data_IF_396228416456
#
_entry.id   IF_396228416456
#
_cell.length_a   1.000
_cell.length_b   1.000
_cell.length_c   1.000
_cell.angle_alpha   90.00
_cell.angle_beta   90.00
_cell.angle_gamma   90.00
#
_symmetry.space_group_name_H-M   'P 1'
#
loop_
_entity.id
_entity.type
_entity.pdbx_description
1 polymer ?
#
# COMPACT_ATOMS: atom_id res chain seq x y z
N UNK A 1 -51.48 -54.22 -23.08
CA UNK A 1 -51.89 -53.35 -23.28
C UNK A 1 -52.18 -52.30 -23.30
N UNK A 2 -52.02 -50.69 -24.11
CA UNK A 2 -51.47 -50.31 -24.75
C UNK A 2 -50.13 -49.12 -24.26
N UNK A 3 -49.14 -48.92 -24.63
CA UNK A 3 -48.45 -48.64 -25.80
C UNK A 3 -48.57 -47.21 -26.55
N UNK A 4 -47.48 -46.49 -25.73
CA UNK A 4 -47.09 -45.17 -26.87
C UNK A 4 -48.12 -43.81 -26.65
N UNK A 5 -47.56 -42.63 -25.85
CA UNK A 5 -47.54 -41.47 -26.16
C UNK A 5 -47.17 -40.39 -25.32
N UNK A 6 -46.31 -39.34 -25.00
CA UNK A 6 -45.76 -38.98 -25.86
C UNK A 6 -44.68 -38.12 -25.39
N UNK A 7 -43.00 -38.39 -26.15
CA UNK A 7 -42.30 -37.88 -26.08
C UNK A 7 -42.10 -36.44 -26.50
N UNK A 8 -42.07 -35.00 -25.71
CA UNK A 8 -41.87 -34.32 -26.20
C UNK A 8 -42.24 -32.93 -25.33
N UNK A 9 -41.14 -32.94 -24.24
CA UNK A 9 -40.79 -32.01 -23.49
C UNK A 9 -39.07 -31.34 -23.36
N UNK A 10 -39.13 -30.69 -24.53
CA UNK A 10 -37.69 -30.39 -24.84
C UNK A 10 -36.95 -29.25 -23.81
N UNK A 11 -36.29 -29.15 -23.20
CA UNK A 11 -34.86 -27.97 -23.64
C UNK A 11 -35.58 -26.64 -23.28
N UNK A 12 -35.54 -26.36 -21.80
CA UNK A 12 -35.89 -25.03 -21.38
C UNK A 12 -35.49 -24.97 -20.15
N UNK A 13 -34.25 -25.15 -19.09
CA UNK A 13 -33.88 -24.57 -17.90
C UNK A 13 -32.35 -25.40 -17.84
N UNK A 14 -31.55 -24.83 -18.88
CA UNK A 14 -29.97 -24.66 -18.58
C UNK A 14 -29.53 -23.36 -19.08
N UNK A 15 -29.98 -22.99 -18.35
CA UNK A 15 -29.39 -21.37 -18.45
C UNK A 15 -29.45 -20.08 -16.94
N UNK A 16 -28.65 -19.89 -16.57
CA UNK A 16 -28.71 -19.28 -15.15
C UNK A 16 -28.67 -19.92 -14.09
N UNK A 17 -26.97 -20.41 -13.93
CA UNK A 17 -27.17 -20.47 -12.50
C UNK A 17 -25.33 -20.82 -12.51
N UNK A 18 -24.65 -19.41 -13.69
CA UNK A 18 -23.36 -18.80 -13.59
C UNK A 18 -23.36 -17.75 -12.51
N UNK A 19 -22.47 -17.22 -11.44
CA UNK A 19 -22.60 -15.79 -11.35
C UNK A 19 -22.90 -15.16 -10.28
N UNK A 20 -23.39 -15.55 -9.03
CA UNK A 20 -23.07 -14.69 -7.56
C UNK A 20 -21.86 -15.00 -6.56
N UNK A 21 -20.24 -15.24 -7.02
CA UNK A 21 -19.81 -14.95 -5.55
C UNK A 21 -19.76 -13.35 -6.50
N UNK A 22 -19.98 -12.49 -5.76
CA UNK A 22 -19.70 -11.37 -5.68
C UNK A 22 -20.01 -10.74 -4.03
N UNK A 23 -19.05 -10.84 -3.50
CA UNK A 23 -18.88 -10.02 -1.84
C UNK A 23 -17.46 -10.40 -1.16
N UNK A 24 -16.47 -10.95 -2.16
CA UNK A 24 -15.10 -10.61 -1.44
C UNK A 24 -14.85 -9.26 -2.09
N UNK A 25 -14.95 -8.38 -0.84
CA UNK A 25 -14.14 -6.85 -0.71
C UNK A 25 -13.08 -6.83 -1.12
N UNK A 26 -13.17 -6.42 -2.97
CA UNK A 26 -12.25 -6.38 -3.16
C UNK A 26 -11.56 -5.20 -3.09
N UNK A 27 -10.80 -4.60 -1.86
CA UNK A 27 -10.20 -3.08 -2.16
C UNK A 27 -9.68 -2.27 -3.26
N UNK A 28 -10.69 -1.51 -3.59
CA UNK A 28 -9.76 -0.72 -4.89
C UNK A 28 -8.48 -0.62 -4.42
N UNK A 29 -7.50 -1.27 -5.96
CA UNK A 29 -6.22 -0.82 -6.06
C UNK A 29 -5.71 0.72 -5.36
N UNK A 30 -4.79 0.13 -4.88
CA UNK A 30 -4.90 1.39 -4.11
C UNK A 30 -3.43 2.53 -5.20
N UNK A 31 -4.20 3.68 -5.80
CA UNK A 31 -3.33 4.49 -6.68
C UNK A 31 -2.17 4.77 -6.32
N UNK A 32 -0.81 4.26 -6.94
CA UNK A 32 0.53 4.47 -7.18
C UNK A 32 0.89 5.82 -7.30
N UNK A 33 0.65 6.89 -6.43
CA UNK A 33 1.23 8.89 -6.61
C UNK A 33 2.48 8.88 -6.43
N UNK A 34 3.70 7.53 -7.05
CA UNK A 34 4.77 7.69 -6.97
C UNK A 34 5.33 7.66 -8.55
N UNK A 35 3.84 7.03 -9.44
CA UNK A 35 4.48 6.54 -10.68
C UNK A 35 5.32 7.33 -11.82
N UNK A 36 4.59 8.56 -11.58
CA UNK A 36 5.33 9.35 -12.65
C UNK A 36 7.00 10.18 -11.89
N UNK A 37 7.47 10.07 -10.65
CA UNK A 37 8.22 10.56 -9.97
C UNK A 37 9.99 9.56 -10.86
N UNK A 38 10.60 10.79 -10.78
CA UNK A 38 12.01 10.18 -11.53
C UNK A 38 12.92 9.47 -11.03
N UNK A 39 13.65 8.28 -11.31
CA UNK A 39 14.18 7.37 -10.32
C UNK A 39 15.53 8.17 -9.33
N UNK A 40 15.43 8.24 -7.80
CA UNK A 40 16.55 8.64 -7.26
C UNK A 40 16.22 9.59 -6.91
N UNK A 41 14.83 10.44 -7.40
CA UNK A 41 14.13 11.73 -6.97
C UNK A 41 13.30 10.93 -5.86
N UNK A 42 13.03 11.99 -4.56
CA UNK A 42 12.43 11.61 -3.52
C UNK A 42 11.20 11.04 -3.61
N UNK A 43 10.63 10.44 -2.92
CA UNK A 43 9.00 10.04 -3.25
C UNK A 43 7.62 11.14 -2.77
N UNK A 44 6.94 10.96 -3.46
CA UNK A 44 5.71 11.65 -2.91
C UNK A 44 5.27 10.66 -1.28
N UNK A 45 4.80 11.99 -0.47
CA UNK A 45 4.19 11.47 0.54
C UNK A 45 2.46 10.88 0.12
N UNK A 46 2.13 9.97 0.77
CA UNK A 46 0.56 9.38 0.46
C UNK A 46 -0.39 10.70 0.81
N UNK A 47 -1.34 10.66 0.75
CA UNK A 47 -2.08 11.85 0.86
C UNK A 47 -3.16 11.78 2.12
N UNK A 48 -2.82 9.89 2.90
CA UNK A 48 -3.06 9.57 4.17
C UNK A 48 -2.03 10.51 5.37
N UNK A 49 -0.79 11.04 4.88
CA UNK A 49 0.33 11.52 5.45
C UNK A 49 -0.20 13.49 5.81
N UNK A 50 -0.86 14.27 5.07
CA UNK A 50 -1.42 15.35 4.97
C UNK A 50 -1.83 16.07 6.09
N UNK A 51 -0.42 17.05 7.03
CA UNK A 51 -0.23 17.58 7.78
C UNK A 51 0.22 16.77 9.12
N UNK A 52 0.67 15.53 8.37
CA UNK A 52 1.80 14.57 9.65
C UNK A 52 2.42 15.59 9.83
N UNK A 53 3.75 15.94 9.31
CA UNK A 53 4.75 16.17 9.42
C UNK A 53 4.82 17.76 11.07
N UNK A 54 3.79 18.48 10.30
CA UNK A 54 3.53 19.37 11.35
C UNK A 54 3.01 19.15 12.78
N UNK A 55 2.58 18.19 12.57
CA UNK A 55 1.97 17.28 13.82
C UNK A 55 2.97 16.69 15.27
N UNK A 56 3.34 16.01 14.13
CA UNK A 56 4.14 15.03 14.61
C UNK A 56 6.01 15.20 14.71
N UNK A 57 6.34 15.95 13.75
CA UNK A 57 8.20 16.56 13.85
C UNK A 57 8.41 15.06 12.84
N UNK A 58 9.90 15.05 12.59
CA UNK A 58 10.76 14.25 11.87
C UNK A 58 10.49 12.81 12.63
N UNK A 59 10.68 13.05 14.42
CA UNK A 59 10.57 11.70 15.13
C UNK A 59 9.44 10.84 15.16
N UNK A 60 8.13 11.33 14.96
CA UNK A 60 6.89 10.61 14.59
C UNK A 60 6.80 10.04 12.89
N UNK A 61 7.48 10.54 11.81
CA UNK A 61 8.11 9.70 10.97
C UNK A 61 9.16 8.76 10.81
N UNK A 62 10.18 8.93 11.53
CA UNK A 62 11.07 8.13 12.18
C UNK A 62 10.29 6.93 12.82
N UNK A 63 9.59 7.44 13.55
CA UNK A 63 8.63 6.06 14.42
C UNK A 63 7.69 5.23 13.85
N UNK A 64 7.81 5.08 12.05
CA UNK A 64 7.26 4.27 11.49
C UNK A 64 8.33 4.06 10.53
N UNK A 65 8.62 5.03 10.10
CA UNK A 65 10.07 4.81 8.64
C UNK A 65 11.34 4.42 8.97
N UNK A 66 11.50 4.51 9.97
CA UNK A 66 12.60 4.55 10.85
C UNK A 66 13.09 3.04 11.30
N UNK A 67 14.55 3.12 11.78
CA UNK A 67 15.12 1.76 12.49
C UNK A 67 14.93 1.62 13.68
N UNK A 68 14.54 0.59 14.47
CA UNK A 68 14.77 0.50 16.19
C UNK A 68 15.91 -1.25 16.06
N UNK A 69 16.33 -1.59 17.45
CA UNK A 69 16.69 -2.45 17.66
C UNK A 69 15.80 -3.85 17.13
N UNK A 70 14.78 -3.93 17.34
CA UNK A 70 13.74 -5.14 16.76
C UNK A 70 13.26 -4.83 15.47
N UNK A 71 13.18 -4.04 14.91
CA UNK A 71 12.70 -3.97 12.89
C UNK A 71 13.36 -2.77 12.39
N UNK A 72 13.34 -2.90 11.32
CA UNK A 72 13.45 -2.04 10.17
C UNK A 72 12.74 -1.88 8.63
N UNK A 73 11.80 -1.14 8.54
CA UNK A 73 11.28 -0.33 8.94
C UNK A 73 10.74 -0.55 10.26
N UNK A 74 10.30 0.19 11.43
CA UNK A 74 9.61 0.16 12.83
C UNK A 74 8.38 -0.59 12.28
N UNK A 75 7.31 -0.12 11.34
CA UNK A 75 6.28 -0.51 11.10
C UNK A 75 6.22 -1.41 9.60
N UNK A 76 6.05 -2.45 9.70
CA UNK A 76 5.92 -3.53 8.44
C UNK A 76 5.69 -3.38 7.31
N UNK A 77 4.34 -2.22 6.94
CA UNK A 77 4.04 -1.88 6.01
C UNK A 77 4.68 -0.78 5.28
N UNK A 78 5.39 -0.19 6.21
CA UNK A 78 5.99 1.30 5.78
C UNK A 78 7.27 1.20 4.76
N UNK A 79 7.56 2.43 4.16
CA UNK A 79 8.69 2.02 3.20
C UNK A 79 10.04 2.18 4.15
N UNK A 80 11.20 1.90 4.40
CA UNK A 80 12.15 1.96 4.96
C UNK A 80 12.99 3.30 4.73
N UNK A 81 13.74 3.66 5.32
CA UNK A 81 14.62 4.87 5.16
C UNK A 81 15.81 4.99 4.64
N UNK A 82 16.12 5.13 3.91
CA UNK A 82 17.66 4.48 2.88
C UNK A 82 18.61 4.74 3.91
N UNK A 83 19.65 4.39 3.77
CA UNK A 83 20.81 4.38 4.33
C UNK A 83 21.41 5.61 5.12
N UNK A 84 21.27 6.66 3.85
CA UNK A 84 21.57 8.02 3.84
C UNK A 84 20.85 9.13 4.51
N UNK A 85 20.01 8.45 5.31
CA UNK A 85 18.83 9.32 5.99
C UNK A 85 19.35 8.46 7.71
N UNK A 86 20.59 7.78 7.72
CA UNK A 86 21.06 7.73 9.36
C UNK A 86 22.17 8.65 9.27
N UNK A 87 22.44 8.48 10.49
CA UNK A 87 24.01 8.81 11.01
C UNK A 87 24.73 8.16 10.44
N UNK A 88 26.01 8.81 9.81
CA UNK A 88 27.17 7.88 9.37
C UNK A 88 26.73 6.77 7.88
N UNK A 89 25.33 7.37 7.01
CA UNK A 89 24.87 6.56 6.40
C UNK A 89 24.90 4.89 6.27
N UNK A 90 24.51 4.21 7.60
CA UNK A 90 23.64 3.42 8.22
C UNK A 90 22.88 3.28 8.81
N UNK A 91 21.72 2.38 8.77
CA UNK A 91 20.27 1.89 9.54
C UNK A 91 21.09 1.41 10.96
N UNK A 92 21.88 0.75 10.78
CA UNK A 92 22.68 0.40 12.35
C UNK A 92 23.15 1.30 13.54
N UNK A 93 23.24 2.65 12.80
CA UNK A 93 22.94 3.92 13.74
C UNK A 93 21.78 4.03 14.80
N UNK A 94 20.67 3.49 14.26
CA UNK A 94 19.89 3.63 14.71
C UNK A 94 18.81 5.19 14.64
N UNK A 95 19.79 6.10 14.60
CA UNK A 95 19.62 7.53 14.48
C UNK A 95 20.03 7.70 13.26
N UNK A 96 18.68 8.96 13.17
CA UNK A 96 18.43 9.99 11.97
C UNK A 96 19.46 10.73 11.44
N UNK A 97 19.92 11.30 10.84
CA UNK A 97 20.95 11.83 10.21
C UNK A 97 19.87 13.68 10.70
N UNK A 98 20.97 14.04 11.14
CA UNK A 98 20.16 15.79 11.56
C UNK A 98 20.05 16.55 10.60
N UNK A 99 20.58 16.52 9.09
CA UNK A 99 20.50 17.15 8.45
C UNK A 99 19.13 16.56 7.21
N UNK A 100 18.82 15.27 7.98
CA UNK A 100 17.26 14.58 6.92
C UNK A 100 16.33 15.06 7.78
N UNK A 101 16.37 15.49 9.24
CA UNK A 101 15.08 15.69 9.98
C UNK A 101 13.83 16.92 9.03
N UNK A 102 13.96 16.90 7.90
CA UNK A 102 13.31 18.13 7.49
C UNK A 102 12.21 17.47 6.18
N UNK A 103 11.99 16.62 6.64
CA UNK A 103 10.80 15.43 5.34
C UNK A 103 10.65 15.96 4.27
N UNK A 104 9.42 17.28 4.54
CA UNK A 104 8.59 17.93 3.73
C UNK A 104 9.47 18.42 2.96
N UNK A 105 11.29 19.18 3.10
CA UNK A 105 11.48 19.88 2.14
C UNK A 105 11.73 19.16 0.99
N UNK A 106 11.94 17.88 0.76
CA UNK A 106 12.41 17.02 -0.16
C UNK A 106 10.90 16.15 -0.64
N UNK A 107 10.02 15.53 0.75
CA UNK A 107 9.19 14.62 0.09
C UNK A 107 7.89 15.38 -0.04
N UNK A 108 7.21 15.56 -1.21
CA UNK A 108 6.09 16.55 -0.95
C UNK A 108 5.32 16.03 -0.97
N UNK A 109 3.94 16.58 -0.64
CA UNK A 109 2.60 15.66 -0.82
C UNK A 109 2.21 15.48 -2.06
N UNK A 110 1.95 14.43 -2.30
CA UNK A 110 1.18 13.85 -3.51
C UNK A 110 -0.34 14.97 -3.57
#
# INVERSE_FOLDING_TARGET
MKKHMITAALVAVMAMGLGTVAGCSQEAPKENVNADVPAGAPPLMPTSHDGRFESLGAAGCYGCHGANEQANPMLADAVALPDDHYAGGDAGSLEMDPTHEQCITCHAQA
#
